data_IF_035716681759
#
_entry.id   IF_035716681759
#
_cell.length_a   1.000
_cell.length_b   1.000
_cell.length_c   1.000
_cell.angle_alpha   90.00
_cell.angle_beta   90.00
_cell.angle_gamma   90.00
#
_symmetry.space_group_name_H-M   'P 1'
#
loop_
_entity.id
_entity.type
_entity.pdbx_description
1 polymer ?
#
# COMPACT_ATOMS: atom_id res chain seq x y z
N UNK A 1 14.00 47.06 -0.32
CA UNK A 1 14.69 45.86 0.52
C UNK A 1 13.82 45.17 -0.05
N UNK A 2 13.78 44.17 -1.08
CA UNK A 2 13.43 42.94 -1.72
C UNK A 2 13.48 41.61 -0.90
N UNK A 3 12.74 41.17 -0.43
CA UNK A 3 12.63 40.04 0.50
C UNK A 3 12.23 38.96 -0.43
N UNK A 4 12.67 38.67 -0.96
CA UNK A 4 12.66 37.36 -1.83
C UNK A 4 11.91 35.82 -0.75
N UNK A 5 11.26 36.23 -0.31
CA UNK A 5 10.23 34.81 0.44
C UNK A 5 10.31 33.18 -0.36
N UNK A 6 11.81 32.80 -0.45
CA UNK A 6 11.01 31.11 -1.21
C UNK A 6 10.05 30.56 -0.17
N UNK A 7 8.80 30.78 -1.04
CA UNK A 7 8.39 29.51 -0.85
C UNK A 7 8.52 27.99 -1.17
N UNK A 8 8.93 27.72 -0.22
CA UNK A 8 9.30 25.88 -0.37
C UNK A 8 7.93 25.97 -0.17
N UNK A 9 7.28 25.55 -1.70
CA UNK A 9 6.45 24.55 -1.98
C UNK A 9 6.52 23.13 -1.17
N UNK A 10 5.82 22.99 0.18
CA UNK A 10 5.87 21.99 0.60
C UNK A 10 4.39 21.55 0.29
N UNK A 11 4.33 20.71 -0.66
CA UNK A 11 3.16 19.88 -1.23
C UNK A 11 2.71 18.66 -0.25
N UNK A 12 1.24 19.25 -0.27
CA UNK A 12 0.92 18.24 0.70
C UNK A 12 1.21 16.37 0.66
N UNK A 13 2.19 15.98 0.88
CA UNK A 13 2.21 14.82 0.56
C UNK A 13 1.02 13.41 0.24
N UNK A 14 0.14 14.18 1.46
CA UNK A 14 -1.05 12.85 1.20
C UNK A 14 -1.81 13.07 -0.04
N UNK A 15 -1.54 13.94 -1.09
CA UNK A 15 -2.39 13.57 -2.09
C UNK A 15 -2.03 13.22 -3.39
N UNK A 16 -0.40 12.68 -3.20
CA UNK A 16 -0.33 11.61 -4.43
C UNK A 16 -0.18 10.16 -3.30
N UNK A 17 -0.67 9.37 -4.82
CA UNK A 17 -0.45 7.53 -4.40
C UNK A 17 0.82 7.32 -3.68
N UNK A 18 0.82 6.59 -2.50
CA UNK A 18 2.41 6.38 -2.15
C UNK A 18 3.11 5.28 -2.89
N UNK A 19 4.18 5.37 -3.40
CA UNK A 19 5.05 4.50 -4.08
C UNK A 19 6.22 3.88 -3.36
N UNK A 20 6.36 2.41 -3.48
CA UNK A 20 6.77 1.75 -2.95
C UNK A 20 8.88 1.96 -2.75
N UNK A 21 9.10 3.09 -4.24
CA UNK A 21 10.40 3.80 -3.60
C UNK A 21 10.10 5.08 -2.73
N UNK A 22 9.18 5.40 -2.46
CA UNK A 22 9.37 6.24 -1.55
C UNK A 22 9.97 6.25 -0.53
N UNK A 23 10.60 7.30 -0.07
CA UNK A 23 11.85 7.12 1.48
C UNK A 23 11.07 8.16 2.01
N UNK A 24 10.40 7.61 3.13
CA UNK A 24 10.59 8.55 4.93
C UNK A 24 11.03 8.49 5.88
N UNK A 25 11.09 9.77 6.41
CA UNK A 25 11.72 9.74 7.67
C UNK A 25 11.30 9.81 8.76
N UNK A 26 11.46 8.43 10.08
CA UNK A 26 10.86 8.53 10.44
C UNK A 26 11.81 9.63 11.87
N UNK A 27 11.29 10.60 12.87
CA UNK A 27 11.29 11.06 13.90
C UNK A 27 11.92 11.00 14.88
N UNK A 28 11.12 9.73 15.53
CA UNK A 28 11.74 8.80 16.88
C UNK A 28 12.93 8.23 16.76
N UNK A 29 12.95 7.73 15.60
CA UNK A 29 14.32 6.59 15.48
C UNK A 29 15.44 8.14 14.57
N UNK A 30 15.01 8.77 13.96
CA UNK A 30 15.90 9.66 13.67
C UNK A 30 16.67 8.81 12.19
N UNK A 31 15.65 7.89 11.41
CA UNK A 31 16.19 7.31 10.36
C UNK A 31 15.23 7.23 9.09
N UNK A 32 15.84 7.43 8.38
CA UNK A 32 15.09 7.26 6.42
C UNK A 32 15.20 5.90 6.18
N UNK A 33 13.91 5.74 5.77
CA UNK A 33 13.75 4.42 4.91
C UNK A 33 12.91 4.16 3.82
N UNK A 34 12.93 3.45 3.13
CA UNK A 34 12.28 3.17 1.63
C UNK A 34 10.73 2.03 2.32
N UNK A 35 9.79 2.85 1.70
CA UNK A 35 8.12 2.53 2.14
C UNK A 35 8.29 1.11 2.15
N UNK A 36 8.40 0.68 0.89
CA UNK A 36 8.50 -0.84 0.72
C UNK A 36 9.53 -2.07 1.32
N UNK A 37 10.52 -1.00 2.38
CA UNK A 37 11.19 -1.77 3.53
C UNK A 37 10.26 -1.93 4.72
N UNK A 38 9.53 -0.66 5.26
CA UNK A 38 8.35 -0.58 6.01
C UNK A 38 7.83 -1.32 5.99
N UNK A 39 6.79 -1.60 4.74
CA UNK A 39 5.91 -2.73 4.73
C UNK A 39 6.10 -4.05 4.88
N UNK A 40 7.23 -4.60 4.04
CA UNK A 40 7.71 -6.01 4.34
C UNK A 40 8.53 -5.56 5.79
N UNK A 41 9.06 -5.22 6.81
CA UNK A 41 9.13 -5.53 8.21
C UNK A 41 7.52 -5.64 8.86
N UNK A 42 6.32 -4.72 8.53
CA UNK A 42 5.02 -4.42 8.91
C UNK A 42 4.78 -6.09 8.94
N UNK A 43 4.92 -6.53 7.92
CA UNK A 43 4.12 -7.93 7.44
C UNK A 43 4.57 -8.77 7.99
N UNK A 44 6.27 -9.18 8.25
CA UNK A 44 7.07 -10.09 8.84
C UNK A 44 7.27 -9.92 10.73
N UNK A 45 6.86 -8.47 11.02
CA UNK A 45 6.98 -8.29 12.30
C UNK A 45 5.45 -8.73 12.40
N UNK A 46 4.11 -8.77 12.24
CA UNK A 46 3.26 -9.35 12.17
C UNK A 46 3.22 -10.87 12.49
N UNK A 47 3.95 -11.67 11.83
CA UNK A 47 4.67 -13.10 11.63
C UNK A 47 5.25 -13.37 12.66
N UNK A 48 6.36 -12.64 13.04
CA UNK A 48 6.76 -13.29 13.83
C UNK A 48 6.51 -12.66 15.52
N UNK A 49 5.66 -12.04 15.77
CA UNK A 49 5.18 -11.10 16.56
C UNK A 49 6.04 -10.44 17.56
N UNK A 50 7.26 -9.70 16.91
CA UNK A 50 8.11 -8.69 17.06
C UNK A 50 7.95 -7.35 16.56
N UNK A 51 7.06 -6.24 17.62
CA UNK A 51 6.60 -5.06 17.15
C UNK A 51 7.84 -4.01 16.85
N UNK A 52 8.79 -4.19 17.57
CA UNK A 52 9.81 -3.37 17.81
C UNK A 52 10.30 -2.82 16.70
N UNK A 53 9.81 -2.42 15.16
CA UNK A 53 10.02 -2.66 13.73
C UNK A 53 9.84 -0.56 13.58
N UNK A 54 10.38 -0.48 12.74
CA UNK A 54 10.41 1.32 12.25
C UNK A 54 8.69 1.84 12.04
N UNK A 55 8.25 0.99 11.36
CA UNK A 55 6.70 0.96 10.27
C UNK A 55 6.02 1.04 11.54
N UNK A 56 5.74 -0.31 12.56
CA UNK A 56 4.94 -0.26 13.71
C UNK A 56 5.19 1.32 14.85
N UNK A 57 6.30 1.53 15.30
CA UNK A 57 6.44 2.52 16.05
C UNK A 57 6.41 3.96 15.69
N UNK A 58 6.91 4.28 14.13
CA UNK A 58 6.94 5.78 13.84
C UNK A 58 5.46 6.19 13.65
N UNK A 59 5.11 7.09 13.56
CA UNK A 59 4.00 7.76 13.54
C UNK A 59 3.56 7.91 11.51
N UNK A 60 4.73 8.38 10.98
CA UNK A 60 4.99 8.06 9.33
C UNK A 60 4.71 6.70 8.99
N UNK A 61 4.92 5.66 9.73
CA UNK A 61 5.26 4.56 9.37
C UNK A 61 3.85 4.11 9.45
N UNK A 62 2.87 4.43 10.36
CA UNK A 62 1.55 4.42 10.82
C UNK A 62 0.30 4.78 9.34
N UNK A 63 0.98 6.05 9.11
CA UNK A 63 0.03 7.05 8.19
C UNK A 63 0.60 6.55 7.00
N UNK A 64 1.99 6.06 6.63
CA UNK A 64 2.13 5.23 5.37
C UNK A 64 1.65 4.02 5.16
N UNK A 65 1.54 3.07 5.78
CA UNK A 65 0.70 1.91 5.57
C UNK A 65 -0.92 2.34 6.06
N UNK A 66 -1.70 3.20 6.07
CA UNK A 66 -2.99 3.59 6.01
C UNK A 66 -3.13 4.00 4.72
N UNK A 67 -2.52 4.89 4.25
CA UNK A 67 -2.70 5.26 2.71
C UNK A 67 -1.97 4.08 1.65
N UNK A 68 -0.94 3.72 2.17
CA UNK A 68 -0.78 1.80 1.14
C UNK A 68 -2.13 1.42 1.10
N UNK A 69 -2.74 1.09 2.14
CA UNK A 69 -3.62 -0.28 1.94
C UNK A 69 -5.04 0.46 1.57
N UNK A 70 -5.34 1.87 1.55
CA UNK A 70 -6.64 2.86 0.94
C UNK A 70 -6.28 2.68 -0.29
N UNK A 71 -4.92 3.40 -1.02
CA UNK A 71 -5.01 2.86 -2.31
C UNK A 71 -4.43 1.41 -3.05
N UNK A 72 -4.31 0.80 -2.41
CA UNK A 72 -4.72 -0.79 -2.75
C UNK A 72 -6.45 -0.98 -3.06
N UNK A 73 -6.96 -0.47 -2.35
CA UNK A 73 -8.16 -1.02 -2.33
C UNK A 73 -8.81 -0.30 -3.42
N UNK A 74 -8.38 0.53 -4.38
CA UNK A 74 -8.50 1.69 -5.21
C UNK A 74 -7.82 1.44 -6.40
N UNK A 75 -6.72 0.69 -6.99
CA UNK A 75 -6.54 -0.21 -7.92
C UNK A 75 -7.27 -1.64 -8.20
N UNK A 76 -7.84 -2.06 -6.85
CA UNK A 76 -8.36 -3.18 -7.07
C UNK A 76 -9.99 -2.98 -8.07
N UNK A 77 -10.31 -1.64 -8.41
CA UNK A 77 -11.49 -1.99 -9.70
C UNK A 77 -10.72 -2.45 -10.60
N UNK A 78 -10.38 -3.87 -10.88
CA UNK A 78 -10.43 -4.56 -11.82
C UNK A 78 -11.95 -4.36 -12.91
N UNK A 79 -11.70 -3.88 -13.83
CA UNK A 79 -12.77 -3.73 -14.71
C UNK A 79 -13.71 -5.04 -15.15
N UNK A 80 -14.69 -4.86 -15.11
CA UNK A 80 -15.70 -6.08 -15.07
C UNK A 80 -15.41 -6.92 -16.23
N UNK A 81 -15.24 -6.07 -17.43
CA UNK A 81 -14.37 -6.93 -18.57
C UNK A 81 -12.82 -7.82 -18.30
N UNK A 82 -11.88 -6.96 -17.32
CA UNK A 82 -11.18 -8.31 -16.96
C UNK A 82 -11.53 -9.27 -16.14
N UNK A 83 -12.22 -9.10 -14.99
CA UNK A 83 -12.58 -10.29 -14.52
C UNK A 83 -13.38 -11.01 -15.08
N UNK A 84 -14.22 -10.59 -16.31
CA UNK A 84 -14.85 -11.52 -17.32
C UNK A 84 -14.05 -12.51 -17.76
N UNK A 85 -13.15 -11.77 -18.14
CA UNK A 85 -11.85 -12.71 -19.57
C UNK A 85 -11.56 -13.72 -18.13
N UNK A 86 -11.23 -13.39 -17.28
CA UNK A 86 -10.45 -14.53 -15.92
C UNK A 86 -11.52 -15.35 -15.78
N UNK A 87 -12.53 -15.19 -15.47
CA UNK A 87 -13.41 -16.18 -15.49
C UNK A 87 -14.07 -17.07 -16.46
N UNK A 88 -13.98 -16.51 -17.59
CA UNK A 88 -13.92 -17.44 -18.96
C UNK A 88 -13.01 -18.58 -19.40
N UNK A 89 -11.16 -17.71 -18.87
CA UNK A 89 -10.48 -18.30 -19.03
C UNK A 89 -10.29 -19.58 -17.64
N UNK A 90 -10.92 -19.57 -17.06
CA UNK A 90 -10.81 -20.51 -16.23
C UNK A 90 -12.45 -21.26 -15.96
N UNK A 91 -12.70 -21.27 -17.52
CA UNK A 91 -14.07 -22.22 -17.57
C UNK A 91 -13.87 -23.66 -17.27
N UNK A 92 -14.78 -24.13 -16.69
CA UNK A 92 -15.76 -25.60 -16.35
C UNK A 92 -14.50 -27.13 -15.79
N UNK A 93 -14.53 -26.70 -14.83
CA UNK A 93 -14.31 -28.47 -14.21
C UNK A 93 -15.27 -28.61 -13.51
N UNK A 94 -16.50 -29.54 -14.54
CA UNK A 94 -16.97 -30.41 -14.07
C UNK A 94 -18.44 -29.92 -13.16
N UNK A 95 -19.49 -29.59 -13.17
CA UNK A 95 -20.61 -29.78 -13.10
C UNK A 95 -22.01 -30.68 -13.46
N UNK A 96 -21.20 -31.91 -12.90
CA UNK A 96 -21.52 -32.58 -13.24
C UNK A 96 -23.66 -32.85 -13.27
N UNK A 97 -23.92 -33.29 -14.63
CA UNK A 97 -25.50 -33.27 -14.66
C UNK A 97 -26.21 -34.68 -13.31
N UNK A 98 -26.94 -33.44 -12.61
CA UNK A 98 -28.07 -34.72 -12.10
C UNK A 98 -28.85 -35.33 -13.19
N UNK A 99 -29.09 -36.88 -13.83
CA UNK A 99 -29.53 -37.14 -14.51
C UNK A 99 -31.04 -37.11 -14.02
N UNK A 100 -31.60 -36.79 -15.49
CA UNK A 100 -33.24 -36.55 -15.03
C UNK A 100 -34.02 -38.21 -15.15
N UNK A 101 -33.94 -38.70 -13.85
CA UNK A 101 -35.32 -39.86 -14.38
C UNK A 101 -36.65 -39.28 -13.91
#
# INVERSE_FOLDING_TARGET
MNGTTATTQQEDPSARPRRLSDVFHCSFRSRRMYLATCLDDYMNANALRVKSMVCHDCIQGADNRETFAADADTEGVLDEEIWGRLIADLGEGDLGKPSKK
#
